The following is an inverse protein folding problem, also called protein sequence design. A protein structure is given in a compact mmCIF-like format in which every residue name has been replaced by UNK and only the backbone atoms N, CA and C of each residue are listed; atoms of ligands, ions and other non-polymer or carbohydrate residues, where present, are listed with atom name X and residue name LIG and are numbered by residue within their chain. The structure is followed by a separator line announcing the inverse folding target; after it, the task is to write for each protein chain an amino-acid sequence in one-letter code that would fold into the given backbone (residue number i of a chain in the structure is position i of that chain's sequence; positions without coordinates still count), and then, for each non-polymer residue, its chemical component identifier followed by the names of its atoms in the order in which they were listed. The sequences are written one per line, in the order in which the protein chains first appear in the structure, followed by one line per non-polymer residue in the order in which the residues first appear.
data_IF_231608347888
#
_entry.id   IF_231608347888
#
_cell.length_a   1.000
_cell.length_b   1.000
_cell.length_c   1.000
_cell.angle_alpha   90.00
_cell.angle_beta   90.00
_cell.angle_gamma   90.00
#
_symmetry.space_group_name_H-M   'P 1'
#
loop_
_entity.id
_entity.type
_entity.pdbx_description
1 polymer ?
#
# COMPACT_ATOMS: atom_id res chain seq x y z
N UNK A 1 32.35 0.04 60.69
CA UNK A 1 31.96 -0.99 60.45
C UNK A 1 31.08 -0.68 59.06
N UNK A 2 31.13 -1.14 57.86
CA UNK A 2 30.73 -1.41 56.65
C UNK A 2 29.03 -0.86 56.65
N UNK A 3 28.64 -0.56 55.32
CA UNK A 3 28.55 -1.01 53.98
C UNK A 3 28.18 -0.26 52.95
N UNK A 4 28.84 0.25 51.55
CA UNK A 4 28.22 0.62 50.54
C UNK A 4 27.07 0.27 50.03
N UNK A 5 25.83 0.90 49.68
CA UNK A 5 25.28 0.29 48.29
C UNK A 5 24.48 1.35 47.44
N UNK A 6 24.74 2.27 46.20
CA UNK A 6 23.27 2.58 45.95
C UNK A 6 22.68 1.57 45.18
N UNK A 7 21.15 2.58 44.84
CA UNK A 7 20.30 1.64 44.07
C UNK A 7 19.97 3.29 43.15
N UNK A 8 20.28 3.38 42.23
CA UNK A 8 19.43 4.40 41.24
C UNK A 8 18.61 2.75 40.60
N UNK A 9 17.40 3.29 41.01
CA UNK A 9 15.65 2.35 40.45
C UNK A 9 15.48 3.71 39.45
N UNK A 10 16.14 3.68 37.97
CA UNK A 10 15.34 3.32 36.64
C UNK A 10 14.41 3.24 36.65
N UNK A 11 13.81 4.85 35.98
CA UNK A 11 12.58 4.71 35.28
C UNK A 11 12.19 4.06 34.30
N UNK A 12 11.49 2.59 35.19
CA UNK A 12 10.62 1.69 34.25
C UNK A 12 9.96 2.74 33.03
N UNK A 13 10.29 2.47 31.78
CA UNK A 13 10.00 3.18 30.49
C UNK A 13 9.38 1.68 30.06
N UNK A 14 7.86 1.42 30.48
CA UNK A 14 7.54 0.24 30.63
C UNK A 14 7.14 0.31 28.74
N UNK A 15 7.13 -0.88 28.09
CA UNK A 15 7.17 -0.99 26.97
C UNK A 15 5.91 -0.14 26.19
N UNK A 16 5.56 1.25 25.61
CA UNK A 16 4.51 1.17 24.19
C UNK A 16 5.30 0.18 22.92
N UNK A 17 5.41 -1.61 23.21
CA UNK A 17 4.91 -1.75 22.25
C UNK A 17 3.74 -1.20 21.17
N UNK A 18 4.16 -0.41 20.47
CA UNK A 18 3.13 0.00 19.62
C UNK A 18 2.68 -1.40 18.04
N UNK A 19 2.05 -2.15 18.96
CA UNK A 19 1.17 -3.13 18.01
C UNK A 19 0.38 -1.98 17.60
N UNK A 20 0.47 -1.23 17.09
CA UNK A 20 -0.54 -0.90 15.64
C UNK A 20 -1.09 -2.01 15.08
N UNK A 21 -1.78 -3.14 15.56
CA UNK A 21 -2.43 -4.00 14.12
C UNK A 21 -3.48 -3.48 14.57
N UNK A 22 -4.12 -2.02 14.12
CA UNK A 22 -5.73 -1.25 14.01
C UNK A 22 -6.23 -2.68 13.00
N UNK A 23 -7.31 -3.10 13.11
CA UNK A 23 -8.13 -3.76 11.72
C UNK A 23 -8.11 -3.04 10.88
N UNK A 24 -6.83 -2.52 10.18
CA UNK A 24 -6.80 -1.89 8.72
C UNK A 24 -7.64 -1.94 7.92
N UNK A 25 -8.84 -1.45 8.14
CA UNK A 25 -10.12 -1.30 6.94
C UNK A 25 -9.29 -0.88 5.54
N UNK A 26 -8.51 -1.45 5.24
CA UNK A 26 -7.26 -1.10 4.18
C UNK A 26 -8.24 -0.05 2.40
N UNK A 27 -9.61 -0.31 2.92
CA UNK A 27 -10.39 0.27 1.56
C UNK A 27 -11.32 1.42 2.69
N UNK A 28 -11.49 3.09 2.26
CA UNK A 28 -12.41 3.60 3.54
C UNK A 28 -13.68 3.91 2.77
N UNK A 29 -14.73 3.75 3.64
CA UNK A 29 -16.28 3.60 3.52
C UNK A 29 -16.39 4.99 2.51
N UNK A 30 -16.10 5.65 2.57
CA UNK A 30 -16.14 6.90 1.41
C UNK A 30 -15.80 6.36 -0.32
N UNK A 31 -14.43 5.63 -0.37
CA UNK A 31 -14.13 4.18 -1.25
C UNK A 31 -15.22 3.34 -1.39
N UNK A 32 -15.31 2.53 -0.53
CA UNK A 32 -16.31 2.01 -1.17
C UNK A 32 -17.68 2.04 -1.67
N UNK A 33 -18.22 3.27 -1.05
CA UNK A 33 -19.58 4.05 -1.31
C UNK A 33 -19.16 4.43 -2.68
N UNK A 34 -18.43 5.42 -3.15
CA UNK A 34 -17.87 5.78 -4.13
C UNK A 34 -18.15 4.75 -5.23
N UNK A 35 -17.38 3.50 -5.19
CA UNK A 35 -17.20 2.68 -5.82
C UNK A 35 -18.67 1.70 -6.07
N UNK A 36 -19.38 1.76 -5.33
CA UNK A 36 -20.79 0.71 -5.35
C UNK A 36 -21.74 1.73 -6.28
N UNK A 37 -21.81 3.38 -5.99
CA UNK A 37 -22.37 3.96 -6.73
C UNK A 37 -22.37 4.01 -8.31
N UNK A 38 -20.97 3.74 -8.77
CA UNK A 38 -20.85 3.39 -10.10
C UNK A 38 -20.52 2.16 -10.95
N UNK A 39 -21.22 1.31 -9.21
CA UNK A 39 -21.19 0.09 -10.14
C UNK A 39 -22.37 -0.56 -10.52
N UNK A 40 -23.40 0.54 -9.97
CA UNK A 40 -24.57 -0.41 -10.50
C UNK A 40 -24.67 0.38 -11.66
N UNK A 41 -24.62 1.37 -12.19
CA UNK A 41 -25.01 2.47 -12.97
C UNK A 41 -24.54 1.91 -14.17
N UNK A 42 -23.07 1.06 -14.35
CA UNK A 42 -22.05 0.71 -15.21
C UNK A 42 -21.99 -1.26 -15.35
N UNK A 43 -23.42 -1.27 -14.52
CA UNK A 43 -22.99 -2.66 -14.19
C UNK A 43 -22.07 -3.77 -14.14
N UNK A 44 -21.01 -3.32 -13.11
CA UNK A 44 -19.79 -3.74 -12.92
C UNK A 44 -19.82 -5.41 -12.73
N UNK A 45 -21.16 -5.47 -11.98
CA UNK A 45 -20.97 -6.90 -11.22
C UNK A 45 -21.76 -8.02 -12.20
N UNK A 46 -21.76 -7.71 -13.41
CA UNK A 46 -22.29 -8.73 -14.53
C UNK A 46 -21.73 -9.51 -14.57
N UNK A 47 -21.55 -11.31 -14.60
CA UNK A 47 -20.74 -12.36 -14.86
C UNK A 47 -19.54 -12.22 -16.15
N UNK A 48 -19.95 -11.76 -16.92
CA UNK A 48 -19.04 -11.09 -18.44
C UNK A 48 -17.66 -10.66 -18.04
N UNK A 49 -18.15 -9.88 -16.69
CA UNK A 49 -17.06 -8.59 -16.45
C UNK A 49 -15.97 -9.32 -16.23
N UNK A 50 -16.43 -9.92 -15.13
CA UNK A 50 -15.84 -11.08 -14.21
C UNK A 50 -14.95 -12.16 -14.52
N UNK A 51 -15.37 -12.55 -15.81
CA UNK A 51 -14.75 -13.59 -16.52
C UNK A 51 -13.26 -13.83 -16.95
N UNK A 52 -12.37 -12.44 -17.18
CA UNK A 52 -11.24 -12.29 -17.19
C UNK A 52 -10.65 -11.51 -16.96
N UNK A 53 -10.55 -11.27 -15.95
CA UNK A 53 -9.68 -10.40 -14.96
C UNK A 53 -8.50 -9.96 -15.49
N UNK A 54 -8.57 -8.37 -15.82
CA UNK A 54 -7.43 -7.64 -16.27
C UNK A 54 -5.43 -7.74 -14.92
N UNK A 55 -6.36 -7.54 -14.21
CA UNK A 55 -4.92 -7.30 -13.30
C UNK A 55 -4.95 -8.49 -12.26
N UNK A 56 -5.47 -9.64 -12.46
CA UNK A 56 -5.55 -10.53 -11.72
C UNK A 56 -4.42 -11.44 -11.11
N UNK A 57 -3.38 -11.13 -12.36
CA UNK A 57 -1.62 -11.28 -12.09
C UNK A 57 -0.96 -10.72 -11.38
N UNK A 58 -1.23 -9.30 -11.26
CA UNK A 58 -0.91 -8.26 -10.49
C UNK A 58 -1.25 -8.70 -9.72
N UNK A 59 -2.26 -8.91 -8.80
CA UNK A 59 -3.14 -8.66 -7.82
C UNK A 59 -2.79 -11.00 -7.02
N UNK A 60 -2.57 -11.29 -7.63
CA UNK A 60 -1.63 -12.50 -6.95
C UNK A 60 -0.39 -12.41 -6.99
N UNK A 61 0.29 -11.84 -7.82
CA UNK A 61 2.06 -11.27 -7.48
C UNK A 61 2.24 -11.11 -5.52
N UNK A 62 1.47 -9.87 -5.99
CA UNK A 62 1.22 -8.79 -4.87
C UNK A 62 1.31 -9.71 -3.52
N UNK A 63 -0.06 -10.63 -3.47
CA UNK A 63 -0.68 -11.54 -2.47
C UNK A 63 0.87 -12.69 -2.21
N UNK A 64 1.01 -13.29 -2.93
CA UNK A 64 1.93 -14.21 -2.89
C UNK A 64 3.37 -14.17 -2.67
N UNK A 65 3.89 -12.56 -2.93
CA UNK A 65 5.14 -11.92 -2.73
C UNK A 65 5.57 -11.47 -1.34
N UNK A 66 6.90 -11.86 -0.89
CA UNK A 66 7.40 -10.71 0.40
C UNK A 66 8.49 -9.64 0.20
N UNK A 67 8.79 -9.69 -1.02
CA UNK A 67 9.49 -8.77 -2.17
C UNK A 67 8.76 -7.09 -1.93
N UNK A 68 8.74 -6.56 -0.70
CA UNK A 68 8.09 -4.88 -0.73
C UNK A 68 8.95 -4.13 -1.91
N UNK A 69 10.10 -4.16 -2.33
CA UNK A 69 10.36 -3.45 -3.34
C UNK A 69 9.86 -3.64 -4.39
N UNK A 70 9.91 -4.40 -5.06
CA UNK A 70 9.06 -5.31 -6.47
C UNK A 70 7.60 -5.11 -6.65
N UNK A 71 7.24 -4.89 -5.21
CA UNK A 71 5.70 -5.26 -5.17
C UNK A 71 5.26 -3.09 -5.40
N UNK A 72 6.11 -2.70 -4.44
CA UNK A 72 5.73 -1.25 -4.90
C UNK A 72 5.91 -0.89 -6.19
N UNK A 73 7.12 -1.74 -7.29
CA UNK A 73 7.35 -0.46 -8.23
C UNK A 73 6.09 -1.16 -9.41
N UNK A 74 5.60 -2.49 -8.73
CA UNK A 74 4.28 -3.14 -9.60
C UNK A 74 3.24 -2.10 -9.49
N UNK A 75 2.63 -1.43 -8.12
CA UNK A 75 1.85 -1.30 -7.46
C UNK A 75 1.67 0.30 -8.86
N UNK A 76 2.70 1.19 -8.16
CA UNK A 76 2.81 2.46 -9.06
C UNK A 76 2.35 2.34 -10.34
N UNK A 77 2.84 1.50 -11.38
CA UNK A 77 3.02 0.97 -12.31
C UNK A 77 1.02 0.96 -12.62
N UNK A 78 0.29 0.00 -12.03
CA UNK A 78 -0.56 -0.52 -11.63
C UNK A 78 -1.60 0.86 -11.28
N UNK A 79 -1.53 1.73 -10.53
CA UNK A 79 -2.29 2.78 -10.38
C UNK A 79 -1.74 3.75 -11.76
N UNK A 80 -0.91 4.06 -12.18
CA UNK A 80 -1.17 4.70 -13.39
C UNK A 80 -1.67 4.44 -14.51
N UNK A 81 -1.43 2.74 -14.59
CA UNK A 81 -2.56 2.51 -15.64
C UNK A 81 -4.02 2.77 -15.21
N UNK A 82 -4.49 2.59 -14.22
CA UNK A 82 -5.92 3.11 -13.41
C UNK A 82 -6.06 4.29 -13.50
N UNK A 83 -5.17 5.80 -13.37
CA UNK A 83 -5.14 7.25 -13.79
C UNK A 83 -5.65 7.10 -14.87
N UNK A 84 -4.70 6.66 -16.15
CA UNK A 84 -4.72 6.72 -17.50
C UNK A 84 -6.33 6.32 -17.54
N UNK A 85 -6.68 5.43 -17.45
CA UNK A 85 -8.12 4.31 -18.03
C UNK A 85 -8.96 5.67 -17.77
N UNK A 86 -9.15 5.97 -16.30
CA UNK A 86 -10.07 6.89 -15.52
C UNK A 86 -10.01 8.68 -16.38
N UNK A 87 -8.40 8.99 -16.73
CA UNK A 87 -8.30 10.19 -17.46
C UNK A 87 -9.57 9.89 -18.70
N UNK A 88 -8.81 8.36 -19.50
CA UNK A 88 -10.03 8.29 -20.95
C UNK A 88 -11.31 8.40 -20.79
N UNK A 89 -11.47 7.69 -19.72
CA UNK A 89 -12.96 8.07 -19.69
C UNK A 89 -13.70 9.28 -19.16
N UNK A 90 -12.72 10.06 -18.75
CA UNK A 90 -13.65 11.43 -18.39
C UNK A 90 -13.25 12.58 -19.38
N UNK A 91 -12.10 12.55 -20.32
CA UNK A 91 -11.28 13.30 -21.12
C UNK A 91 -12.35 13.95 -22.30
N UNK A 92 -14.04 13.69 -22.26
CA UNK A 92 -14.08 14.06 -23.57
C UNK A 92 -15.50 15.42 -23.53
N UNK A 93 -15.08 16.47 -22.77
CA UNK A 93 -15.47 17.40 -22.65
C UNK A 93 -14.72 18.41 -23.36
N UNK A 94 -13.97 18.72 -23.98
CA UNK A 94 -12.71 19.89 -24.82
C UNK A 94 -13.30 20.36 -26.65
N UNK A 95 -13.68 19.08 -26.96
CA UNK A 95 -13.47 19.15 -28.51
C UNK A 95 -15.25 18.81 -28.92
N UNK A 96 -16.03 19.84 -29.45
CA UNK A 96 -17.04 20.22 -30.20
C UNK A 96 -17.15 19.70 -31.68
N UNK A 97 -16.17 19.20 -32.46
CA UNK A 97 -16.19 17.88 -33.67
C UNK A 97 -15.93 17.12 -33.20
N UNK A 98 -17.08 16.16 -33.44
CA UNK A 98 -17.31 14.86 -34.27
C UNK A 98 -16.62 13.66 -33.65
N UNK A 99 -15.91 14.01 -31.77
CA UNK A 99 -15.92 12.85 -31.04
C UNK A 99 -16.70 11.91 -30.20
N UNK A 100 -16.07 10.89 -30.65
CA UNK A 100 -17.03 9.67 -30.23
C UNK A 100 -16.87 9.99 -28.30
N UNK A 101 -17.96 10.27 -28.06
CA UNK A 101 -18.46 9.96 -26.36
C UNK A 101 -17.97 8.43 -26.03
N UNK A 102 -17.02 8.25 -24.95
CA UNK A 102 -16.36 6.92 -25.00
C UNK A 102 -17.29 5.67 -24.91
N UNK A 103 -17.49 4.84 -25.03
CA UNK A 103 -18.04 3.81 -25.83
C UNK A 103 -18.85 3.37 -24.51
N UNK A 104 -18.20 3.75 -23.53
CA UNK A 104 -18.29 3.18 -21.80
C UNK A 104 -19.88 3.74 -21.14
N UNK A 105 -19.71 5.18 -21.55
CA UNK A 105 -20.87 6.07 -21.17
C UNK A 105 -21.73 6.92 -22.49
N UNK A 106 -21.53 6.67 -23.46
CA UNK A 106 -22.33 7.09 -24.98
C UNK A 106 -23.78 6.59 -24.24
N UNK A 107 -23.85 5.74 -23.81
CA UNK A 107 -25.64 5.32 -23.74
C UNK A 107 -26.09 5.71 -22.87
N UNK A 108 -25.14 6.58 -21.20
CA UNK A 108 -26.53 6.46 -20.54
C UNK A 108 -27.25 7.73 -20.52
N UNK A 109 -28.24 7.97 -19.87
CA UNK A 109 -28.99 9.63 -19.26
C UNK A 109 -27.33 10.17 -19.04
N UNK A 110 -27.89 11.60 -19.04
CA UNK A 110 -26.94 12.68 -19.00
C UNK A 110 -26.56 12.83 -17.41
N UNK A 111 -27.48 12.71 -16.00
CA UNK A 111 -27.64 12.58 -15.44
C UNK A 111 -26.73 11.30 -14.43
N UNK A 112 -26.86 10.07 -15.02
CA UNK A 112 -26.00 9.24 -14.81
C UNK A 112 -24.45 9.31 -15.09
N UNK A 113 -24.69 10.01 -16.48
CA UNK A 113 -23.52 10.42 -16.88
C UNK A 113 -22.52 11.63 -15.64
N UNK A 114 -23.08 12.58 -15.38
CA UNK A 114 -22.56 13.14 -14.62
C UNK A 114 -22.33 12.86 -13.40
N UNK A 115 -23.07 11.68 -12.85
CA UNK A 115 -23.08 11.25 -12.06
C UNK A 115 -21.11 9.86 -11.82
N UNK A 116 -21.35 9.59 -13.25
CA UNK A 116 -20.76 8.70 -13.28
C UNK A 116 -19.02 9.64 -13.17
N UNK A 117 -19.20 10.67 -13.88
CA UNK A 117 -18.13 11.33 -14.11
C UNK A 117 -17.42 11.75 -12.88
N UNK A 118 -18.50 12.20 -11.81
CA UNK A 118 -18.12 12.72 -10.47
C UNK A 118 -17.75 11.95 -9.80
N UNK A 119 -18.23 10.72 -9.22
CA UNK A 119 -17.73 10.00 -8.69
C UNK A 119 -16.49 9.30 -9.42
N UNK A 120 -16.16 8.82 -10.87
CA UNK A 120 -14.66 8.20 -11.22
C UNK A 120 -13.51 10.01 -11.09
N UNK A 121 -14.41 10.70 -11.14
CA UNK A 121 -13.12 11.56 -10.62
C UNK A 121 -12.56 11.88 -9.33
N UNK A 122 -13.28 11.61 -7.78
CA UNK A 122 -13.06 11.06 -6.98
C UNK A 122 -12.32 9.88 -6.72
N UNK A 123 -12.66 9.15 -7.21
CA UNK A 123 -11.84 7.48 -7.48
C UNK A 123 -10.19 8.02 -8.00
N UNK A 124 -10.27 8.80 -8.84
CA UNK A 124 -9.05 9.05 -9.95
C UNK A 124 -8.04 9.71 -8.55
N UNK A 125 -8.76 10.58 -7.76
CA UNK A 125 -8.21 11.49 -7.28
C UNK A 125 -7.49 10.47 -5.79
N UNK A 126 -8.10 9.55 -5.11
CA UNK A 126 -7.56 8.83 -4.47
C UNK A 126 -6.76 7.94 -4.98
N UNK A 127 -6.89 7.54 -6.06
CA UNK A 127 -5.46 6.94 -6.76
C UNK A 127 -4.64 7.70 -6.64
N UNK A 128 -4.31 9.04 -7.19
CA UNK A 128 -3.26 9.85 -6.86
C UNK A 128 -2.73 10.25 -5.76
N UNK A 129 -3.38 10.10 -4.88
CA UNK A 129 -3.02 10.15 -2.96
C UNK A 129 -2.29 9.25 -3.12
N UNK A 130 -2.54 8.07 -3.00
CA UNK A 130 -2.13 6.65 -2.41
C UNK A 130 -1.24 6.55 -2.95
N UNK A 131 -0.69 7.11 -4.70
CA UNK A 131 0.74 6.52 -5.40
C UNK A 131 1.49 7.43 -5.12
N UNK A 132 1.12 8.85 -4.28
CA UNK A 132 1.75 10.31 -4.15
C UNK A 132 2.76 9.47 -2.47
N UNK A 133 1.87 8.84 -1.81
CA UNK A 133 2.24 8.01 -0.47
C UNK A 133 3.04 7.02 -0.44
N UNK A 134 3.10 5.93 -1.89
CA UNK A 134 4.22 5.11 -2.30
C UNK A 134 5.04 5.78 -2.62
N UNK A 135 5.01 6.49 -3.12
CA UNK A 135 6.83 7.23 -3.56
C UNK A 135 7.31 7.90 -2.43
N UNK A 136 6.50 8.27 -1.64
CA UNK A 136 7.28 9.12 -0.14
C UNK A 136 7.88 7.75 0.68
N UNK A 137 6.91 6.14 0.74
CA UNK A 137 7.54 5.79 1.12
C UNK A 137 9.20 4.78 0.83
N UNK A 138 9.10 4.80 -0.91
CA UNK A 138 10.38 4.63 -1.91
C UNK A 138 11.43 5.52 -1.40
N UNK A 139 11.18 6.92 -1.14
CA UNK A 139 12.38 7.72 -0.82
C UNK A 139 12.91 7.80 0.11
N UNK A 140 12.29 7.72 1.17
CA UNK A 140 12.28 7.23 2.84
C UNK A 140 13.73 6.41 2.71
N UNK A 141 13.01 5.32 2.36
CA UNK A 141 14.07 3.86 2.34
C UNK A 141 15.10 4.20 1.54
N UNK A 142 14.99 5.25 0.73
CA UNK A 142 16.77 4.79 -0.60
C UNK A 142 16.84 6.09 0.16
N UNK A 143 17.06 6.63 1.03
CA UNK A 143 17.60 8.01 2.51
C UNK A 143 18.15 6.97 3.44
N UNK A 144 17.43 6.18 3.78
CA UNK A 144 18.14 5.15 5.12
C UNK A 144 19.46 4.72 4.36
N UNK A 145 18.84 3.81 3.14
CA UNK A 145 19.82 2.60 2.94
C UNK A 145 21.26 3.70 2.52
N UNK A 146 21.18 4.76 1.66
CA UNK A 146 22.17 5.43 1.54
C UNK A 146 23.09 6.33 2.89
N UNK A 147 22.43 6.24 3.89
CA UNK A 147 22.77 6.48 5.17
C UNK A 147 23.60 5.74 5.76
N UNK A 148 23.08 4.39 5.86
CA UNK A 148 23.54 3.19 6.00
C UNK A 148 24.98 3.16 5.12
N UNK A 149 25.05 2.75 4.08
CA UNK A 149 26.43 3.19 2.92
C UNK A 149 27.04 3.71 3.45
N UNK A 150 27.05 4.91 4.05
CA UNK A 150 28.14 6.11 4.57
C UNK A 150 28.55 5.26 6.12
N UNK A 151 28.29 4.76 6.53
CA UNK A 151 28.71 4.33 7.84
C UNK A 151 29.93 3.79 7.67
N UNK A 152 31.13 4.59 8.74
CA UNK A 152 32.00 4.19 8.70
C UNK A 152 32.63 2.87 9.98
N UNK A 153 32.72 1.93 8.94
CA UNK A 153 32.99 0.72 10.13
C UNK A 153 34.05 0.49 10.87
N UNK A 154 35.10 1.34 10.83
CA UNK A 154 36.13 1.17 11.21
C UNK A 154 36.66 2.13 12.13
N UNK A 155 35.86 3.10 12.29
CA UNK A 155 35.42 4.00 13.77
C UNK A 155 35.06 3.42 14.93
N UNK A 156 36.16 3.03 15.82
CA UNK A 156 35.83 2.74 17.11
C UNK A 156 34.68 3.27 18.03
N UNK A 157 34.42 4.16 17.72
CA UNK A 157 33.14 4.54 18.43
C UNK A 157 31.93 4.38 17.66
N UNK A 158 31.95 4.14 16.44
CA UNK A 158 30.51 3.76 15.40
C UNK A 158 30.64 1.84 16.06
N UNK A 159 31.68 1.55 15.89
CA UNK A 159 31.71 -0.11 16.29
C UNK A 159 31.11 -0.36 17.81
N UNK A 160 31.23 0.60 18.94
CA UNK A 160 30.82 0.51 19.88
C UNK A 160 29.52 0.51 19.92
N UNK A 161 28.45 1.63 19.35
CA UNK A 161 26.63 2.14 18.84
C UNK A 161 26.72 0.76 18.12
N UNK A 162 26.85 0.39 16.88
CA UNK A 162 26.68 -0.73 16.20
C UNK A 162 26.41 -2.13 17.55
N UNK A 163 27.24 -2.22 18.18
CA UNK A 163 26.91 -3.26 19.84
C UNK A 163 26.16 -3.04 20.72
N UNK A 164 26.10 -1.60 21.01
CA UNK A 164 25.17 -1.34 21.83
C UNK A 164 23.73 -1.73 21.43
N UNK A 165 23.20 -1.52 19.98
CA UNK A 165 22.40 -1.99 19.06
C UNK A 165 22.00 -2.76 18.53
N UNK A 166 23.10 -3.73 18.68
CA UNK A 166 23.13 -5.36 17.81
C UNK A 166 21.71 -6.27 18.51
N UNK A 167 21.18 -6.19 19.83
CA UNK A 167 20.65 -6.89 20.28
C UNK A 167 18.94 -6.72 19.87
N UNK A 168 18.60 -5.37 19.61
CA UNK A 168 17.40 -4.78 19.27
C UNK A 168 17.59 -4.97 17.54
N UNK A 169 18.69 -4.80 16.57
CA UNK A 169 18.56 -5.52 15.28
C UNK A 169 18.58 -7.03 15.29
N UNK A 170 18.76 -7.80 15.96
CA UNK A 170 18.66 -9.34 15.87
C UNK A 170 17.37 -9.29 16.17
N UNK A 171 16.59 -8.96 17.15
CA UNK A 171 15.02 -9.29 17.38
C UNK A 171 14.58 -8.73 16.36
N UNK A 172 14.34 -7.68 15.51
CA UNK A 172 14.02 -7.21 14.14
C UNK A 172 14.11 -8.25 13.44
N UNK A 173 15.48 -8.33 12.77
CA UNK A 173 15.90 -9.71 12.22
C UNK A 173 14.88 -10.66 11.96
N UNK A 174 14.57 -11.47 13.20
CA UNK A 174 14.19 -12.35 13.90
C UNK A 174 12.52 -12.28 13.76
N UNK A 175 12.13 -11.18 13.48
CA UNK A 175 10.40 -11.25 13.47
C UNK A 175 10.63 -10.95 12.12
N UNK A 176 11.32 -10.28 11.34
CA UNK A 176 11.05 -10.37 9.69
C UNK A 176 11.06 -12.09 9.23
N UNK A 177 12.37 -12.73 9.76
CA UNK A 177 12.53 -14.14 9.56
C UNK A 177 11.61 -15.21 9.75
N UNK A 178 10.56 -15.07 11.01
CA UNK A 178 9.79 -15.46 11.11
C UNK A 178 8.13 -15.29 11.01
N UNK A 179 8.00 -13.99 10.15
CA UNK A 179 6.67 -13.60 9.61
C UNK A 179 6.89 -14.36 8.17
N UNK A 180 7.66 -15.30 7.88
CA UNK A 180 6.82 -16.36 6.71
C UNK A 180 5.43 -16.18 6.74
N UNK A 181 5.13 -16.05 5.68
CA UNK A 181 3.45 -16.12 5.22
C UNK A 181 3.06 -17.88 4.92
N UNK A 182 2.57 -18.34 6.00
CA UNK A 182 2.01 -19.79 6.26
C UNK A 182 1.62 -20.54 4.72
N UNK A 183 2.74 -21.89 5.26
CA UNK A 183 1.88 -22.79 4.54
C UNK A 183 0.61 -22.99 4.46
N UNK A 184 -0.50 -22.78 4.27
CA UNK A 184 -1.85 -24.12 4.15
C UNK A 184 -1.61 -24.89 4.26
N UNK A 185 -0.76 -25.50 5.50
CA UNK A 185 -1.06 -27.23 5.23
C UNK A 185 -2.90 -27.25 5.88
N UNK A 186 -2.80 -27.87 4.70
CA UNK A 186 -4.22 -28.35 4.96
C UNK A 186 -3.75 -30.15 5.55
N UNK A 187 -4.33 -29.83 7.23
CA UNK A 187 -4.56 -30.64 7.81
C UNK A 187 -5.56 -31.96 7.24
N UNK A 188 -4.60 -33.25 6.25
CA UNK A 188 -5.21 -34.25 6.32
C UNK A 188 -5.93 -34.56 7.46
N UNK A 189 -7.00 -34.32 7.91
CA UNK A 189 -7.76 -35.35 8.83
C UNK A 189 -7.67 -37.20 8.42
N UNK A 190 -7.43 -38.02 8.88
CA UNK A 190 -7.47 -39.26 9.04
C UNK A 190 -9.37 -39.85 9.09
#
# INVERSE_FOLDING_TARGET
MSSYCGSVCLLVLLGAVLAFGSPVHFISENLRRTHGSIADVLKLTKPAIGRDPLFSSVIRSINTSCQRKEELQLMNVTLDIYTRIFSSILQHNQHHDNALTPALLANLPAAEMAHVESNLSKLKQEMETLKSKLGHLKHDKEDVLSKLSKIDVDDPEVQKKALAQYKEIYQAASVIATRRCGPTHSSSAE
#
